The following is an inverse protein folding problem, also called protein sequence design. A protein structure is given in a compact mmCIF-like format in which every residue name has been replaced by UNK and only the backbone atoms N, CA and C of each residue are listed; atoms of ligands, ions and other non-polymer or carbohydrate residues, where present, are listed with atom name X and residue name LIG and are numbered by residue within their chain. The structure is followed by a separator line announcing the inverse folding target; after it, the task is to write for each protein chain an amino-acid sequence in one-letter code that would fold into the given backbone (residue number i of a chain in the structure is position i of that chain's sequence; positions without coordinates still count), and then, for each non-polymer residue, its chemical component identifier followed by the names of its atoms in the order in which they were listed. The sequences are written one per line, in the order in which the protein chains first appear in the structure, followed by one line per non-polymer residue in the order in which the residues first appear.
data_IF_854765246324
#
_entry.id   IF_854765246324
#
_cell.length_a   1.000
_cell.length_b   1.000
_cell.length_c   1.000
_cell.angle_alpha   90.00
_cell.angle_beta   90.00
_cell.angle_gamma   90.00
#
_symmetry.space_group_name_H-M   'P 1'
#
loop_
_entity.id
_entity.type
_entity.pdbx_description
1 polymer ?
#
# COMPACT_ATOMS: atom_id res chain seq x y z
N UNK A 1 -1.22 -19.98 -9.38
CA UNK A 1 -1.32 -21.24 -9.35
C UNK A 1 -2.05 -21.99 -8.56
N UNK A 2 -1.53 -21.48 -6.88
CA UNK A 2 -1.95 -21.88 -5.60
C UNK A 2 -3.61 -22.12 -5.66
N UNK A 3 -3.91 -20.81 -5.97
CA UNK A 3 -5.24 -20.39 -5.58
C UNK A 3 -6.02 -22.04 -6.84
N UNK A 4 -5.66 -21.97 -8.00
CA UNK A 4 -6.45 -22.69 -9.00
C UNK A 4 -6.40 -24.24 -8.51
N UNK A 5 -5.33 -24.44 -7.88
CA UNK A 5 -4.89 -25.52 -7.72
C UNK A 5 -6.06 -26.05 -6.24
N UNK A 6 -6.38 -24.85 -4.74
CA UNK A 6 -6.88 -24.80 -4.19
C UNK A 6 -8.71 -25.10 -4.36
N UNK A 7 -9.13 -24.31 -5.31
CA UNK A 7 -10.28 -23.88 -5.70
C UNK A 7 -10.82 -24.61 -7.43
N UNK A 8 -9.93 -25.60 -8.13
CA UNK A 8 -9.84 -26.50 -8.84
C UNK A 8 -11.45 -27.47 -8.62
N UNK A 9 -11.80 -27.72 -7.35
CA UNK A 9 -12.48 -28.69 -7.16
C UNK A 9 -13.96 -27.75 -7.46
N UNK A 10 -13.88 -26.48 -7.05
CA UNK A 10 -15.06 -26.22 -7.42
C UNK A 10 -15.24 -25.35 -8.27
N UNK A 11 -14.44 -25.16 -9.49
CA UNK A 11 -14.47 -24.58 -10.97
C UNK A 11 -15.04 -23.32 -10.56
N UNK A 12 -14.14 -22.67 -10.07
CA UNK A 12 -13.94 -21.35 -9.45
C UNK A 12 -13.30 -20.33 -10.67
N UNK A 13 -13.94 -19.56 -11.38
CA UNK A 13 -13.64 -18.76 -12.60
C UNK A 13 -12.61 -17.36 -11.74
N UNK A 14 -11.40 -17.91 -11.76
CA UNK A 14 -10.09 -17.33 -11.01
C UNK A 14 -9.50 -16.07 -12.26
N UNK A 15 -9.56 -14.68 -11.97
CA UNK A 15 -9.03 -13.34 -12.87
C UNK A 15 -8.61 -13.18 -12.30
N UNK A 16 -6.98 -12.93 -12.73
CA UNK A 16 -5.67 -12.51 -12.37
C UNK A 16 -5.84 -10.34 -12.76
N UNK A 17 -5.81 -9.79 -11.63
CA UNK A 17 -5.71 -8.30 -12.93
C UNK A 17 -3.79 -7.91 -12.08
N UNK A 18 -2.95 -7.65 -12.78
CA UNK A 18 -1.51 -6.58 -12.41
C UNK A 18 -1.53 -5.67 -13.57
N UNK A 19 -0.43 -5.25 -13.01
CA UNK A 19 0.31 -3.83 -13.89
C UNK A 19 0.01 -4.09 -15.22
N UNK A 20 0.44 -5.11 -15.94
CA UNK A 20 0.62 -5.37 -17.07
C UNK A 20 -0.45 -5.53 -18.08
N UNK A 21 -1.45 -6.01 -17.21
CA UNK A 21 -2.87 -6.75 -17.59
C UNK A 21 -4.09 -5.66 -18.00
N UNK A 22 -3.74 -4.40 -16.99
CA UNK A 22 -3.90 -3.06 -16.97
C UNK A 22 -3.79 -2.24 -17.89
N UNK A 23 -2.44 -1.98 -18.80
CA UNK A 23 -1.80 -1.23 -19.33
C UNK A 23 -2.54 -0.98 -20.90
N UNK A 24 -2.96 -2.30 -21.17
CA UNK A 24 -3.92 -2.04 -22.43
C UNK A 24 -5.37 -2.09 -22.14
N UNK A 25 -5.83 -1.06 -22.47
CA UNK A 25 -7.22 -0.41 -22.48
C UNK A 25 -8.00 -1.90 -22.94
N UNK A 26 -7.89 -2.47 -24.31
CA UNK A 26 -9.06 -3.00 -24.54
C UNK A 26 -8.57 -4.28 -23.52
N UNK A 27 -7.81 -5.05 -23.29
CA UNK A 27 -7.79 -6.29 -21.92
C UNK A 27 -8.57 -5.79 -20.95
N UNK A 28 -7.79 -5.06 -20.42
CA UNK A 28 -8.74 -3.73 -19.11
C UNK A 28 -10.33 -3.75 -18.90
N UNK A 29 -10.71 -3.56 -20.61
CA UNK A 29 -12.30 -3.52 -20.42
C UNK A 29 -12.73 -4.40 -20.95
N UNK A 30 -12.48 -5.62 -21.95
CA UNK A 30 -12.86 -6.89 -21.44
C UNK A 30 -12.89 -7.82 -19.89
N UNK A 31 -11.73 -7.43 -19.33
CA UNK A 31 -11.85 -7.66 -17.85
C UNK A 31 -12.80 -7.55 -16.76
N UNK A 32 -13.41 -6.06 -17.06
CA UNK A 32 -14.04 -5.42 -16.74
C UNK A 32 -15.57 -5.81 -16.78
N UNK A 33 -15.84 -6.09 -18.16
CA UNK A 33 -16.72 -6.57 -18.58
C UNK A 33 -17.34 -8.29 -17.98
N UNK A 34 -16.51 -8.91 -18.42
CA UNK A 34 -16.57 -9.81 -17.38
C UNK A 34 -16.95 -10.27 -15.97
N UNK A 35 -16.04 -9.32 -14.98
CA UNK A 35 -16.62 -9.18 -13.55
C UNK A 35 -18.13 -8.54 -13.81
N UNK A 36 -18.28 -7.58 -14.32
CA UNK A 36 -19.87 -6.77 -14.26
C UNK A 36 -20.79 -7.92 -14.70
N UNK A 37 -20.85 -8.85 -15.09
CA UNK A 37 -21.14 -10.22 -15.74
C UNK A 37 -21.51 -11.42 -15.28
N UNK A 38 -20.70 -10.75 -14.02
CA UNK A 38 -20.81 -12.04 -12.84
C UNK A 38 -19.40 -13.55 -13.82
N UNK A 39 -18.99 -13.49 -14.12
CA UNK A 39 -18.73 -14.34 -15.02
C UNK A 39 -17.11 -14.57 -14.08
N UNK A 40 -16.70 -13.50 -13.48
CA UNK A 40 -15.36 -14.09 -12.36
C UNK A 40 -16.13 -14.59 -10.40
N UNK A 41 -15.43 -15.44 -10.37
CA UNK A 41 -15.77 -15.96 -8.91
C UNK A 41 -15.06 -15.38 -8.27
N UNK A 42 -13.76 -15.30 -8.07
CA UNK A 42 -12.14 -14.59 -7.35
C UNK A 42 -11.27 -13.90 -8.33
N UNK A 43 -11.44 -12.67 -7.89
CA UNK A 43 -10.72 -11.72 -8.33
C UNK A 43 -9.16 -11.39 -7.69
N UNK A 44 -8.07 -12.11 -8.21
CA UNK A 44 -6.75 -12.02 -7.58
C UNK A 44 -5.81 -10.64 -8.36
N UNK A 45 -5.54 -9.51 -7.46
CA UNK A 45 -4.53 -8.43 -7.93
C UNK A 45 -3.84 -7.65 -6.99
N UNK A 46 -3.26 -6.55 -6.98
CA UNK A 46 -2.26 -6.34 -6.29
C UNK A 46 -3.30 -4.65 -5.88
N UNK A 47 -2.26 -3.81 -5.28
CA UNK A 47 -3.03 -2.32 -4.86
C UNK A 47 -3.68 -1.79 -5.92
N UNK A 48 -3.55 -2.04 -7.28
CA UNK A 48 -4.62 -1.85 -8.87
C UNK A 48 -6.14 -1.92 -8.39
N UNK A 49 -5.93 -3.28 -7.80
CA UNK A 49 -7.87 -3.13 -7.48
C UNK A 49 -8.94 -2.64 -6.37
N UNK A 50 -7.86 -2.02 -5.46
CA UNK A 50 -8.36 -0.85 -4.79
C UNK A 50 -8.72 0.58 -5.32
N UNK A 51 -8.41 0.98 -6.23
CA UNK A 51 -8.37 2.47 -6.93
C UNK A 51 -9.37 2.05 -7.62
N UNK A 52 -10.15 2.91 -7.83
CA UNK A 52 -11.41 3.81 -8.45
C UNK A 52 -12.30 2.38 -9.62
N UNK A 53 -12.35 1.29 -9.08
CA UNK A 53 -12.98 0.15 -9.75
C UNK A 53 -14.34 -0.29 -8.88
N UNK A 54 -15.33 -0.20 -9.28
CA UNK A 54 -16.56 -0.41 -8.74
C UNK A 54 -16.92 -2.38 -8.83
N UNK A 55 -17.12 -2.98 -8.09
CA UNK A 55 -17.26 -4.42 -7.91
C UNK A 55 -18.59 -4.35 -7.28
N UNK A 56 -19.56 -4.23 -7.79
CA UNK A 56 -21.16 -4.27 -7.21
C UNK A 56 -21.39 -5.65 -6.72
N UNK A 57 -21.12 -6.83 -6.78
CA UNK A 57 -20.65 -8.08 -6.32
C UNK A 57 -19.91 -8.98 -6.01
N UNK A 58 -18.81 -7.80 -5.21
CA UNK A 58 -18.23 -8.31 -4.06
C UNK A 58 -18.71 -8.43 -2.87
N UNK A 59 -18.27 -9.69 -2.62
CA UNK A 59 -19.18 -9.57 -0.40
C UNK A 59 -17.86 -9.85 0.26
N UNK A 60 -16.38 -10.36 -0.20
CA UNK A 60 -15.41 -10.90 0.59
C UNK A 60 -14.31 -10.37 -0.14
N UNK A 61 -13.17 -9.59 0.74
CA UNK A 61 -12.21 -9.00 0.43
C UNK A 61 -11.12 -9.42 1.27
N UNK A 62 -10.13 -10.55 0.30
CA UNK A 62 -8.68 -10.87 1.56
C UNK A 62 -7.77 -10.20 1.28
N UNK A 63 -6.89 -9.79 2.38
CA UNK A 63 -5.86 -8.96 2.26
C UNK A 63 -4.46 -10.31 2.35
N UNK A 64 -3.64 -10.53 1.82
CA UNK A 64 -2.50 -11.61 2.03
C UNK A 64 -0.92 -10.62 2.26
N UNK A 65 -0.57 -10.62 3.87
CA UNK A 65 0.75 -10.04 3.79
C UNK A 65 0.96 -8.83 4.07
N UNK A 66 0.22 -8.14 4.74
CA UNK A 66 0.25 -6.46 4.83
C UNK A 66 1.52 -6.04 5.51
N UNK A 67 2.19 -7.20 6.33
CA UNK A 67 2.80 -6.91 7.27
C UNK A 67 4.53 -6.46 6.12
N UNK A 68 4.79 -6.68 5.35
CA UNK A 68 5.98 -5.89 4.51
C UNK A 68 5.90 -4.56 4.43
N UNK A 69 4.38 -4.64 4.42
CA UNK A 69 4.13 -2.40 4.09
C UNK A 69 4.27 -1.84 5.84
N UNK A 70 3.69 -2.43 6.66
CA UNK A 70 3.81 -2.24 7.89
C UNK A 70 5.40 -1.88 8.38
N UNK A 71 6.34 -2.44 8.18
CA UNK A 71 7.54 -2.64 8.58
C UNK A 71 8.29 -2.01 7.84
N UNK A 72 7.82 -1.53 6.70
CA UNK A 72 8.60 -0.33 5.48
C UNK A 72 9.64 1.04 6.37
N UNK A 73 11.19 1.19 5.90
CA UNK A 73 11.62 2.15 6.19
C UNK A 73 11.43 3.86 6.51
N UNK A 74 9.88 3.80 5.21
CA UNK A 74 8.74 4.90 4.65
C UNK A 74 8.31 5.37 6.32
N UNK A 75 8.87 6.57 6.92
CA UNK A 75 7.77 6.65 8.44
C UNK A 75 6.32 6.89 8.13
N UNK A 76 5.52 7.21 7.21
CA UNK A 76 4.36 7.07 6.19
C UNK A 76 4.32 5.77 6.09
N UNK A 77 4.63 4.74 6.31
CA UNK A 77 4.25 3.50 5.61
C UNK A 77 2.88 2.78 6.33
N UNK A 78 3.07 3.13 8.18
CA UNK A 78 1.67 2.58 8.59
C UNK A 78 0.53 3.59 8.18
N UNK A 79 0.64 4.72 7.48
CA UNK A 79 -0.68 5.55 7.18
C UNK A 79 -0.91 5.45 5.91
N UNK A 80 0.21 5.27 5.09
CA UNK A 80 0.30 4.35 3.55
C UNK A 80 -1.00 3.10 3.64
N UNK A 81 -0.46 2.25 4.65
CA UNK A 81 -0.87 0.91 4.89
C UNK A 81 -2.79 1.07 5.37
N UNK A 82 -2.94 2.21 6.56
CA UNK A 82 -4.04 2.13 6.90
C UNK A 82 -5.05 2.62 5.83
N UNK A 83 -5.10 3.65 4.75
CA UNK A 83 -5.62 4.37 3.49
C UNK A 83 -5.71 3.31 2.92
N UNK A 84 -4.63 2.29 2.50
CA UNK A 84 -5.40 1.28 1.48
C UNK A 84 -6.11 0.56 1.62
N UNK A 85 -5.97 -0.09 3.05
CA UNK A 85 -6.91 -1.33 3.81
C UNK A 85 -8.77 -0.68 4.17
N UNK A 86 -8.63 0.91 4.38
CA UNK A 86 -9.58 1.37 4.26
C UNK A 86 -10.50 1.24 2.77
N UNK A 87 -9.74 1.61 2.05
CA UNK A 87 -10.11 1.65 0.19
C UNK A 87 -10.44 0.38 0.20
N UNK A 88 -9.60 -0.86 0.74
CA UNK A 88 -10.18 -1.87 0.24
C UNK A 88 -11.61 -2.26 0.99
N UNK A 89 -11.38 -2.17 2.22
CA UNK A 89 -12.59 -2.20 3.26
C UNK A 89 -14.15 -1.71 2.39
N UNK A 90 -13.73 -0.78 2.11
CA UNK A 90 -14.88 0.04 1.27
C UNK A 90 -15.06 -0.75 -0.29
N UNK A 91 -14.69 -1.11 -0.32
CA UNK A 91 -15.29 -2.48 -1.51
C UNK A 91 -15.98 -3.21 -1.30
N UNK A 92 -16.02 -4.00 -0.55
CA UNK A 92 -16.59 -5.38 0.21
C UNK A 92 -18.33 -4.97 0.63
N UNK A 93 -19.33 -5.16 0.16
CA UNK A 93 -20.57 -5.22 0.24
C UNK A 93 -21.32 -3.77 -0.15
N UNK A 94 -22.65 -4.16 -0.30
CA UNK A 94 -23.26 -2.63 -0.19
C UNK A 94 -24.75 -2.63 -0.27
N UNK A 95 -25.71 -2.00 -0.30
CA UNK A 95 -26.81 -1.46 0.66
C UNK A 95 -27.39 -3.08 1.54
N UNK A 96 -27.58 -4.14 0.30
CA UNK A 96 -28.48 -5.04 0.36
C UNK A 96 -27.82 -6.22 0.98
N UNK A 97 -26.10 -6.43 0.75
CA UNK A 97 -25.37 -7.57 1.05
C UNK A 97 -24.16 -6.73 2.24
N UNK A 98 -24.13 -7.40 2.88
CA UNK A 98 -22.85 -6.97 4.09
C UNK A 98 -21.60 -7.85 3.60
N UNK A 99 -20.84 -6.69 3.28
CA UNK A 99 -19.20 -7.33 2.74
C UNK A 99 -18.59 -7.64 4.41
N UNK A 100 -17.37 -8.57 4.09
CA UNK A 100 -16.61 -9.19 4.72
C UNK A 100 -15.14 -9.06 4.28
N UNK A 101 -14.34 -8.56 5.67
CA UNK A 101 -12.82 -8.59 5.05
C UNK A 101 -11.62 -8.92 5.89
N UNK A 102 -11.02 -10.01 5.42
CA UNK A 102 -9.90 -10.88 5.98
C UNK A 102 -8.75 -10.28 6.11
N UNK A 103 -7.99 -10.11 6.86
CA UNK A 103 -6.38 -9.78 6.80
C UNK A 103 -5.63 -11.02 7.55
N UNK A 104 -4.85 -11.26 6.49
CA UNK A 104 -4.26 -12.19 7.43
C UNK A 104 -2.45 -11.57 7.59
N UNK A 105 -2.41 -11.33 8.88
CA UNK A 105 -0.97 -10.81 9.67
C UNK A 105 -0.71 -11.61 10.92
N UNK A 106 0.51 -11.51 10.96
CA UNK A 106 1.39 -12.20 11.90
C UNK A 106 1.33 -11.39 13.67
N UNK A 107 0.56 -9.66 13.33
CA UNK A 107 0.80 -8.89 14.54
C UNK A 107 -1.21 -8.44 14.33
N UNK A 108 -2.09 -9.54 14.64
CA UNK A 108 -3.53 -8.96 14.82
C UNK A 108 -3.66 -8.04 16.05
N UNK A 109 -3.07 -7.61 17.15
CA UNK A 109 -3.02 -6.92 18.16
C UNK A 109 -2.29 -5.46 18.02
N UNK A 110 -1.84 -5.52 16.14
CA UNK A 110 -1.02 -4.23 16.28
C UNK A 110 -2.46 -3.04 16.37
N UNK A 111 -2.02 -1.81 16.91
CA UNK A 111 -2.99 -0.60 16.75
C UNK A 111 -3.43 0.01 15.65
N UNK A 112 -3.18 -0.40 14.15
CA UNK A 112 -3.44 -0.59 13.01
C UNK A 112 -4.69 -0.75 12.33
N UNK A 113 -4.58 -2.00 12.99
CA UNK A 113 -5.79 -3.44 12.71
C UNK A 113 -6.61 -2.91 13.85
N UNK A 114 -6.30 -2.74 14.88
CA UNK A 114 -7.35 -2.44 15.84
C UNK A 114 -8.52 -1.50 15.98
N UNK A 115 -7.95 -0.01 15.51
CA UNK A 115 -8.08 0.55 15.01
C UNK A 115 -9.53 0.81 13.02
N UNK A 116 -8.39 -0.15 12.65
CA UNK A 116 -9.61 -0.69 11.16
C UNK A 116 -10.84 -1.29 11.87
N UNK A 117 -10.75 -2.14 12.80
CA UNK A 117 -12.03 -3.11 13.29
C UNK A 117 -13.13 -2.42 13.99
N UNK A 118 -12.69 -0.86 14.55
CA UNK A 118 -13.59 0.17 15.18
C UNK A 118 -13.62 1.33 14.97
N UNK A 119 -13.07 0.92 13.55
CA UNK A 119 -13.39 2.46 12.46
C UNK A 119 -12.77 3.90 13.12
N UNK A 120 -11.91 3.66 14.21
CA UNK A 120 -11.15 5.07 14.65
C UNK A 120 -10.25 5.56 13.90
N UNK A 121 -10.56 5.93 12.88
CA UNK A 121 -9.57 6.62 12.46
C UNK A 121 -8.72 8.13 12.93
N UNK A 122 -9.72 8.83 14.26
CA UNK A 122 -8.76 10.22 14.59
C UNK A 122 -8.23 9.70 15.85
N UNK A 123 -8.59 8.28 16.50
CA UNK A 123 -7.80 7.69 17.41
C UNK A 123 -6.20 7.46 16.86
N UNK A 124 -6.40 6.71 15.96
CA UNK A 124 -5.10 6.56 15.13
C UNK A 124 -4.20 7.29 14.30
N UNK A 125 -4.94 8.58 13.71
CA UNK A 125 -3.78 10.22 13.47
C UNK A 125 -3.55 10.42 14.52
N UNK A 126 -4.52 10.84 15.93
CA UNK A 126 -3.35 11.19 16.86
C UNK A 126 -2.50 10.49 17.45
N UNK A 127 -2.25 9.12 17.68
CA UNK A 127 -0.83 8.22 18.02
C UNK A 127 -0.23 8.34 17.04
N UNK A 128 -0.36 8.52 15.53
CA UNK A 128 0.59 8.86 14.39
C UNK A 128 1.64 9.98 14.75
N UNK A 129 0.43 10.92 14.92
CA UNK A 129 1.06 12.53 15.42
C UNK A 129 1.88 12.24 16.36
N UNK A 130 1.53 11.61 17.39
CA UNK A 130 2.10 12.38 19.08
C UNK A 130 3.64 10.99 18.20
N UNK A 131 3.83 10.11 17.92
CA UNK A 131 5.04 9.07 17.53
C UNK A 131 6.00 9.97 16.40
N UNK A 132 5.31 10.66 15.64
CA UNK A 132 6.31 11.81 14.44
C UNK A 132 6.84 12.95 15.32
N UNK A 133 6.05 13.66 16.17
CA UNK A 133 6.34 14.29 17.02
C UNK A 133 7.78 13.96 17.91
N UNK A 134 7.33 13.00 18.44
CA UNK A 134 8.65 12.38 19.71
C UNK A 134 9.85 11.94 18.60
N UNK A 135 9.64 11.03 17.15
CA UNK A 135 11.05 10.69 16.68
C UNK A 135 11.23 12.27 15.32
N UNK A 136 10.94 13.03 15.60
CA UNK A 136 11.72 14.55 15.06
C UNK A 136 11.14 13.91 13.68
N UNK A 137 9.82 13.54 13.42
CA UNK A 137 9.69 13.55 11.52
C UNK A 137 8.25 14.34 11.17
N UNK A 138 8.01 14.61 10.13
CA UNK A 138 7.02 15.45 9.35
C UNK A 138 5.68 15.19 10.47
N UNK A 139 5.05 16.18 10.40
CA UNK A 139 5.02 17.64 9.82
C UNK A 139 5.50 18.55 11.20
N UNK A 140 6.19 17.93 12.16
CA UNK A 140 6.80 18.70 13.12
C UNK A 140 8.26 19.46 12.72
N UNK A 141 9.13 18.69 11.63
CA UNK A 141 9.58 18.79 11.24
C UNK A 141 9.63 18.55 9.48
N UNK A 142 10.68 19.58 8.84
CA UNK A 142 10.63 19.78 7.65
C UNK A 142 11.95 18.27 7.25
N UNK A 143 11.70 17.87 5.78
CA UNK A 143 12.43 16.65 5.50
C UNK A 143 12.68 17.18 3.96
N UNK A 144 13.54 16.55 3.21
CA UNK A 144 14.01 16.74 1.47
C UNK A 144 15.35 15.44 1.86
N UNK A 145 14.45 14.72 0.81
CA UNK A 145 15.30 13.55 0.43
C UNK A 145 15.96 13.53 -1.09
N UNK A 146 17.28 13.75 -1.32
CA UNK A 146 17.94 13.72 -2.31
C UNK A 146 18.37 12.15 -2.81
N UNK A 147 17.64 12.08 -3.73
CA UNK A 147 17.92 10.48 -4.75
C UNK A 147 19.05 10.45 -5.51
N UNK A 148 19.78 10.01 -5.75
CA UNK A 148 20.60 9.57 -7.28
C UNK A 148 20.41 8.28 -7.81
N UNK A 149 20.49 8.23 -9.19
CA UNK A 149 20.40 7.21 -9.77
C UNK A 149 21.47 7.10 -10.99
N UNK A 150 22.03 5.84 -11.58
CA UNK A 150 23.22 5.92 -11.97
C UNK A 150 23.90 4.55 -12.62
N UNK A 151 24.08 4.24 -13.70
CA UNK A 151 24.92 2.93 -14.29
C UNK A 151 26.27 2.68 -13.13
N UNK A 152 26.51 3.61 -12.66
CA UNK A 152 28.02 3.02 -11.97
C UNK A 152 27.58 3.34 -10.39
N UNK A 153 27.30 2.64 -9.20
CA UNK A 153 27.63 3.40 -7.81
C UNK A 153 28.48 4.32 -7.42
N UNK A 154 29.82 3.55 -7.35
CA UNK A 154 30.82 4.72 -7.80
C UNK A 154 30.59 6.35 -7.94
N UNK A 155 29.83 6.72 -9.00
CA UNK A 155 29.51 7.64 -9.60
C UNK A 155 28.41 8.57 -8.80
N UNK A 156 27.42 7.74 -8.36
CA UNK A 156 26.03 7.72 -7.38
C UNK A 156 26.52 8.55 -6.10
N UNK A 157 27.50 7.57 -5.41
CA UNK A 157 28.04 8.31 -4.14
C UNK A 157 28.94 9.44 -4.32
N UNK A 158 29.50 9.29 -5.18
CA UNK A 158 30.76 10.53 -5.25
C UNK A 158 29.86 12.08 -5.90
N UNK A 159 28.42 11.89 -6.32
CA UNK A 159 27.81 12.75 -5.88
C UNK A 159 27.00 12.98 -4.76
N UNK A 160 26.73 12.05 -4.33
CA UNK A 160 25.49 12.32 -2.91
C UNK A 160 26.15 12.98 -2.26
N UNK A 161 27.74 12.48 -2.27
CA UNK A 161 29.08 12.82 -1.15
C UNK A 161 28.97 14.24 -1.59
N UNK A 162 29.61 14.48 -2.79
CA UNK A 162 29.59 16.19 -3.28
C UNK A 162 28.54 17.31 -2.67
N UNK A 163 27.18 16.78 -2.69
CA UNK A 163 26.38 17.54 -2.27
C UNK A 163 25.75 17.77 -0.71
N UNK A 164 26.17 16.82 -0.04
CA UNK A 164 26.44 16.57 0.98
C UNK A 164 27.33 17.98 1.37
N UNK A 165 29.07 17.78 0.97
CA UNK A 165 29.68 18.11 1.51
C UNK A 165 29.14 20.35 1.02
N UNK A 166 28.89 20.08 -0.05
CA UNK A 166 28.70 21.55 -0.11
C UNK A 166 27.26 21.81 0.51
N UNK A 167 26.23 21.53 1.13
CA UNK A 167 25.58 21.65 2.20
C UNK A 167 26.07 22.07 3.70
N UNK A 168 27.39 21.11 3.90
CA UNK A 168 28.19 21.48 4.91
C UNK A 168 28.57 23.00 4.60
N UNK A 169 29.05 23.10 3.72
CA UNK A 169 29.89 24.25 3.92
C UNK A 169 29.03 25.19 3.20
N UNK A 170 27.90 25.77 3.15
CA UNK A 170 26.77 26.81 2.82
C UNK A 170 26.29 27.19 4.28
N UNK A 171 26.89 25.82 5.53
CA UNK A 171 26.52 26.58 6.67
C UNK A 171 24.69 26.48 7.23
N UNK A 172 24.10 26.07 6.44
CA UNK A 172 22.49 25.59 6.67
C UNK A 172 22.44 25.10 7.51
N UNK A 173 21.25 25.69 7.93
CA UNK A 173 20.57 25.24 9.45
C UNK A 173 19.45 24.29 9.02
N UNK A 174 20.26 23.15 8.54
CA UNK A 174 19.92 21.72 8.04
C UNK A 174 20.57 20.70 8.96
N UNK A 175 20.47 19.50 9.33
CA UNK A 175 20.74 18.33 9.95
C UNK A 175 20.92 17.34 8.18
N UNK A 176 22.29 16.76 8.21
CA UNK A 176 22.11 15.64 7.10
C UNK A 176 22.55 14.48 8.15
N UNK A 177 21.35 13.74 7.62
CA UNK A 177 21.27 12.36 8.58
C UNK A 177 22.34 11.53 8.06
N UNK A 178 22.16 11.18 6.71
CA UNK A 178 23.06 9.69 5.96
C UNK A 178 23.23 10.05 4.47
N UNK A 179 23.96 9.73 4.10
CA UNK A 179 24.05 8.74 2.69
C UNK A 179 23.83 7.13 2.58
N UNK A 180 22.91 7.07 2.21
CA UNK A 180 22.71 5.07 2.20
C UNK A 180 22.06 4.86 0.62
N UNK A 181 22.66 3.73 0.74
CA UNK A 181 22.85 2.77 -0.72
C UNK A 181 21.10 2.98 -1.34
#
# INVERSE_FOLDING_TARGET
DLLKNVFHALNARILRVDRDSTRNKRTWQTMREQIHANEVDILVGTQMLAKGHDFPALTLVGVLNPDSALYSSDFRAAEKLFAQLVQVAGRAGRADKPGEVIIQTAFPDHPLFLALQTHDFEGWAASQLAERQMAGFPPFVYQAMLRAEGKQETGVYAFLNQARAAAVALQLAVEILCVVP
#
